data_IF_478864442906
#
_entry.id   IF_478864442906
#
_cell.length_a   1.000
_cell.length_b   1.000
_cell.length_c   1.000
_cell.angle_alpha   90.00
_cell.angle_beta   90.00
_cell.angle_gamma   90.00
#
_symmetry.space_group_name_H-M   'P 1'
#
loop_
_entity.id
_entity.type
_entity.pdbx_description
1 polymer ?
#
# COMPACT_ATOMS: atom_id res chain seq x y z
N UNK A 1 33.72 -60.51 -22.10
CA UNK A 1 32.59 -60.81 -23.18
C UNK A 1 31.27 -61.56 -22.04
N UNK A 2 30.73 -60.73 -21.22
CA UNK A 2 29.19 -59.98 -21.67
C UNK A 2 29.07 -59.11 -20.95
N UNK A 3 28.97 -58.09 -21.06
CA UNK A 3 27.70 -56.51 -21.10
C UNK A 3 27.44 -56.52 -19.89
N UNK A 4 27.47 -55.88 -18.30
CA UNK A 4 26.73 -53.82 -18.80
C UNK A 4 25.80 -54.17 -19.15
N UNK A 5 24.75 -54.82 -18.11
CA UNK A 5 23.47 -54.49 -17.98
C UNK A 5 23.31 -52.93 -17.26
N UNK A 6 23.73 -50.82 -17.63
CA UNK A 6 23.84 -49.67 -17.74
C UNK A 6 22.38 -49.76 -17.33
N UNK A 7 21.31 -50.38 -16.63
CA UNK A 7 20.18 -49.82 -17.12
C UNK A 7 19.38 -49.24 -15.94
N UNK A 8 20.34 -49.71 -14.33
CA UNK A 8 19.67 -49.72 -12.72
C UNK A 8 20.35 -48.33 -12.22
N UNK A 9 20.74 -47.51 -12.78
CA UNK A 9 21.43 -46.06 -12.31
C UNK A 9 20.74 -45.17 -12.56
N UNK A 10 19.49 -45.00 -13.40
CA UNK A 10 18.86 -44.07 -13.41
C UNK A 10 17.52 -43.31 -12.76
N UNK A 11 16.93 -44.01 -11.80
CA UNK A 11 15.68 -44.12 -11.67
C UNK A 11 15.73 -42.99 -10.18
N UNK A 12 16.18 -42.13 -10.38
CA UNK A 12 16.24 -40.63 -9.77
C UNK A 12 14.74 -40.60 -9.27
N UNK A 13 14.30 -41.45 -8.37
CA UNK A 13 12.73 -40.76 -7.26
C UNK A 13 13.24 -38.92 -7.24
N UNK A 14 12.53 -38.57 -8.52
CA UNK A 14 12.05 -36.96 -7.98
C UNK A 14 11.36 -36.91 -6.97
N UNK A 15 11.29 -35.94 -6.06
CA UNK A 15 10.91 -35.20 -4.77
C UNK A 15 9.54 -35.30 -5.28
N UNK A 16 8.58 -35.73 -4.61
CA UNK A 16 7.00 -35.42 -4.66
C UNK A 16 6.84 -34.25 -4.60
N UNK A 17 7.22 -33.60 -5.68
CA UNK A 17 6.19 -32.08 -5.68
C UNK A 17 4.81 -32.03 -4.89
N UNK A 18 4.07 -32.81 -5.18
CA UNK A 18 2.88 -32.73 -4.92
C UNK A 18 3.07 -32.85 -3.01
N UNK A 19 3.64 -33.37 -2.83
CA UNK A 19 3.78 -33.95 -0.58
C UNK A 19 4.18 -32.80 -0.52
N UNK A 20 5.50 -31.99 -1.19
CA UNK A 20 5.84 -31.23 -0.87
C UNK A 20 4.86 -29.61 -0.75
N UNK A 21 3.99 -29.59 -2.00
CA UNK A 21 2.96 -28.48 -1.98
C UNK A 21 1.77 -28.79 -0.77
N UNK A 22 1.74 -30.17 -0.84
CA UNK A 22 0.07 -30.29 0.50
C UNK A 22 1.00 -29.71 1.53
N UNK A 23 2.54 -30.00 2.01
CA UNK A 23 3.12 -29.48 3.06
C UNK A 23 2.88 -28.17 3.12
N UNK A 24 3.65 -27.51 2.55
CA UNK A 24 3.30 -26.12 1.97
C UNK A 24 2.31 -25.70 2.20
N UNK A 25 1.06 -26.07 1.70
CA UNK A 25 -0.56 -25.51 1.99
C UNK A 25 -1.01 -25.64 3.13
N UNK A 26 -0.65 -27.07 3.98
CA UNK A 26 -0.76 -27.45 5.38
C UNK A 26 -0.57 -26.18 6.32
N UNK A 27 1.08 -25.71 6.29
CA UNK A 27 1.55 -25.14 6.96
C UNK A 27 1.35 -23.42 6.33
N UNK A 28 0.50 -23.37 5.12
CA UNK A 28 -0.12 -21.95 5.17
C UNK A 28 -1.21 -22.04 5.96
N UNK A 29 -1.39 -22.95 7.14
CA UNK A 29 -2.92 -23.02 7.41
C UNK A 29 -2.48 -22.76 9.15
N UNK A 30 -1.20 -23.01 9.71
CA UNK A 30 -0.85 -22.63 10.54
C UNK A 30 -0.19 -21.13 11.51
N UNK A 31 -0.94 -21.22 13.03
CA UNK A 31 -0.09 -19.97 13.48
C UNK A 31 0.52 -19.37 13.36
N UNK A 32 1.44 -19.28 12.26
CA UNK A 32 2.37 -18.74 11.87
C UNK A 32 2.02 -17.95 10.79
N UNK A 33 1.40 -17.97 10.33
CA UNK A 33 0.83 -17.21 9.23
C UNK A 33 -0.84 -16.90 10.31
N UNK A 34 -1.39 -16.92 10.51
CA UNK A 34 -1.87 -15.76 11.43
C UNK A 34 -1.22 -14.85 11.96
N UNK A 35 -0.22 -14.93 12.22
CA UNK A 35 0.59 -14.00 12.98
C UNK A 35 1.66 -12.89 11.71
N UNK A 36 1.26 -13.64 10.60
CA UNK A 36 1.69 -13.14 9.40
C UNK A 36 0.62 -11.74 8.52
N UNK A 37 -0.61 -12.73 8.77
CA UNK A 37 -2.22 -11.54 8.22
C UNK A 37 -2.09 -10.89 9.57
N UNK A 38 -2.33 -11.11 11.12
CA UNK A 38 -2.61 -9.93 11.39
C UNK A 38 -0.65 -9.50 12.86
N UNK A 39 -0.39 -9.19 12.21
CA UNK A 39 0.88 -8.75 12.77
C UNK A 39 0.68 -7.99 13.84
N UNK A 40 -0.60 -7.28 14.08
CA UNK A 40 -1.02 -6.26 15.47
C UNK A 40 -0.83 -7.73 16.76
N UNK A 41 -0.56 -8.77 16.99
CA UNK A 41 -0.98 -9.74 17.86
C UNK A 41 0.77 -9.58 17.98
N UNK A 42 1.55 -9.36 17.32
CA UNK A 42 2.85 -9.52 17.26
C UNK A 42 3.55 -8.39 18.36
N UNK A 43 3.10 -6.83 18.00
CA UNK A 43 3.79 -6.13 18.71
C UNK A 43 2.91 -5.66 19.78
N UNK A 44 1.34 -5.83 19.91
CA UNK A 44 0.99 -5.15 21.05
C UNK A 44 0.96 -5.93 22.44
N UNK A 45 1.57 -7.40 22.23
CA UNK A 45 2.00 -7.77 23.35
C UNK A 45 3.28 -7.84 23.90
N UNK A 46 4.30 -7.26 23.50
CA UNK A 46 5.45 -6.00 23.67
C UNK A 46 5.40 -4.62 23.77
N UNK A 47 4.06 -4.15 24.12
CA UNK A 47 4.00 -3.04 24.20
C UNK A 47 4.23 -2.38 25.80
N UNK A 48 5.38 -1.68 26.07
CA UNK A 48 5.72 -0.89 27.34
C UNK A 48 4.88 0.21 27.42
N UNK A 49 3.69 0.95 28.51
CA UNK A 49 3.30 1.38 29.33
C UNK A 49 4.19 2.98 29.21
N UNK A 50 5.17 3.20 28.93
CA UNK A 50 6.05 3.97 29.12
C UNK A 50 6.02 4.55 27.77
N UNK A 51 5.74 4.49 26.84
CA UNK A 51 5.69 4.76 25.13
C UNK A 51 4.11 5.10 25.33
N UNK A 52 2.97 5.28 26.19
CA UNK A 52 2.08 5.81 25.97
C UNK A 52 1.81 6.84 25.79
N UNK A 53 2.40 7.78 26.48
CA UNK A 53 2.60 9.61 26.50
C UNK A 53 3.13 9.68 25.09
N UNK A 54 4.04 9.38 24.81
CA UNK A 54 5.09 9.92 23.72
C UNK A 54 3.90 9.23 22.37
N UNK A 55 3.53 8.50 22.23
CA UNK A 55 2.73 7.70 21.33
C UNK A 55 1.48 8.32 21.31
N UNK A 56 0.70 8.65 22.26
CA UNK A 56 -0.51 10.19 22.59
C UNK A 56 0.12 11.09 21.57
N UNK A 57 0.90 12.08 22.10
CA UNK A 57 1.27 13.34 21.30
C UNK A 57 1.90 13.24 20.58
N UNK A 58 2.26 12.22 19.75
CA UNK A 58 2.48 11.87 18.29
C UNK A 58 1.32 11.48 17.38
N UNK A 59 0.21 10.36 17.87
CA UNK A 59 -0.57 10.65 17.20
C UNK A 59 -1.32 11.65 17.37
N UNK A 60 -1.98 12.71 18.13
CA UNK A 60 -2.52 14.04 18.35
C UNK A 60 -1.65 14.77 17.09
N UNK A 61 -0.52 15.00 16.93
CA UNK A 61 0.14 15.53 16.24
C UNK A 61 -0.13 15.43 14.54
N UNK A 62 0.34 13.86 14.52
CA UNK A 62 -0.17 13.59 12.97
C UNK A 62 -1.72 13.84 12.78
N UNK A 63 -2.28 13.71 13.64
CA UNK A 63 -4.08 13.77 13.59
C UNK A 63 -4.24 15.31 12.96
N UNK A 64 -3.34 16.36 13.72
CA UNK A 64 -3.88 17.39 13.63
C UNK A 64 -3.45 17.85 12.27
N UNK A 65 -2.13 17.28 11.48
CA UNK A 65 -1.43 17.53 10.56
C UNK A 65 -2.12 16.82 8.95
N UNK A 66 -3.04 16.02 9.39
CA UNK A 66 -3.21 15.12 8.76
C UNK A 66 -4.42 15.83 8.27
N UNK A 67 -5.24 16.14 8.81
CA UNK A 67 -7.22 16.73 8.63
C UNK A 67 -6.79 18.03 7.23
N UNK A 68 -5.16 18.52 7.64
CA UNK A 68 -5.81 20.08 6.74
C UNK A 68 -5.04 19.24 5.18
N UNK A 69 -4.04 18.32 5.08
CA UNK A 69 -3.13 17.68 4.42
C UNK A 69 -4.50 16.60 3.69
N UNK A 70 -5.86 16.45 4.07
CA UNK A 70 -6.85 15.26 3.74
C UNK A 70 -7.81 16.11 2.95
N UNK A 71 -8.08 17.46 3.45
CA UNK A 71 -8.98 18.41 2.63
C UNK A 71 -8.33 19.13 1.61
N UNK A 72 -6.59 19.33 1.08
CA UNK A 72 -6.35 19.83 0.44
C UNK A 72 -5.89 19.08 -0.99
N UNK A 73 -5.74 17.67 -0.73
CA UNK A 73 -5.54 16.22 -1.51
C UNK A 73 -7.05 15.53 -2.06
N UNK A 74 -8.01 16.43 -1.42
CA UNK A 74 -9.79 15.69 -1.61
C UNK A 74 -9.98 17.01 -2.86
N UNK A 75 -9.41 18.57 -2.65
CA UNK A 75 -9.48 19.12 -3.72
C UNK A 75 -8.75 19.30 -4.72
N UNK A 76 -7.06 18.53 -4.91
CA UNK A 76 -6.64 18.29 -5.95
C UNK A 76 -6.46 17.23 -6.80
N UNK A 77 -7.64 16.39 -5.94
CA UNK A 77 -8.22 15.40 -6.81
C UNK A 77 -9.41 15.88 -7.89
N UNK A 78 -10.09 16.73 -7.58
CA UNK A 78 -11.22 17.79 -8.34
C UNK A 78 -12.34 16.93 -7.26
N UNK A 79 -12.45 16.44 -6.08
CA UNK A 79 -13.52 16.07 -5.14
C UNK A 79 -13.80 17.12 -4.39
N UNK A 80 -15.23 16.93 -3.74
CA UNK A 80 -15.77 17.69 -2.70
C UNK A 80 -14.62 17.44 -1.37
N UNK A 81 -14.20 18.44 -0.54
CA UNK A 81 -12.88 18.07 0.37
C UNK A 81 -13.52 17.14 1.43
N UNK A 82 -14.60 16.68 1.29
CA UNK A 82 -14.82 15.51 2.53
C UNK A 82 -14.49 14.30 2.04
N UNK A 83 -14.44 13.60 0.97
CA UNK A 83 -13.46 12.54 -0.04
C UNK A 83 -12.23 12.09 0.60
N UNK A 84 -11.37 13.48 0.62
CA UNK A 84 -9.95 13.10 1.23
C UNK A 84 -10.21 13.10 2.45
N UNK A 85 -10.67 13.38 3.68
CA UNK A 85 -10.73 12.98 4.97
C UNK A 85 -11.51 11.68 5.04
N UNK A 86 -13.11 11.65 4.22
CA UNK A 86 -12.79 9.86 4.25
C UNK A 86 -12.22 9.05 3.81
N UNK A 87 -11.17 8.80 3.16
CA UNK A 87 -10.18 8.15 2.76
C UNK A 87 -8.92 8.25 3.46
N UNK A 88 -8.68 9.46 4.21
CA UNK A 88 -7.39 9.15 5.17
C UNK A 88 -7.53 8.77 6.62
N UNK A 89 -9.06 8.60 7.30
CA UNK A 89 -9.68 7.86 8.15
C UNK A 89 -9.75 6.63 8.44
N UNK A 90 -10.32 5.84 6.84
CA UNK A 90 -10.97 4.84 6.91
C UNK A 90 -9.28 3.93 6.51
N UNK A 91 -8.13 4.67 5.69
CA UNK A 91 -6.80 4.40 5.56
C UNK A 91 -6.25 4.40 6.68
N UNK A 92 -6.33 5.11 7.93
CA UNK A 92 -5.81 4.54 8.81
C UNK A 92 -6.39 3.50 10.01
N UNK A 93 -8.08 3.01 9.33
CA UNK A 93 -8.66 2.44 10.28
C UNK A 93 -8.42 1.17 9.63
N UNK A 94 -8.42 0.72 8.72
CA UNK A 94 -7.72 -0.33 7.99
C UNK A 94 -6.35 -0.82 7.81
N UNK A 95 -5.15 -0.10 7.80
CA UNK A 95 -4.25 -0.16 8.62
C UNK A 95 -4.05 -0.83 9.84
N UNK A 96 -4.63 -0.48 10.82
CA UNK A 96 -4.62 -1.04 12.13
C UNK A 96 -4.56 -2.32 12.33
N UNK A 97 -5.63 -2.85 11.52
CA UNK A 97 -5.68 -4.16 11.83
C UNK A 97 -5.01 -5.23 10.46
N UNK A 98 -5.06 -4.75 9.41
CA UNK A 98 -3.74 -5.42 8.13
C UNK A 98 -2.03 -4.92 8.28
N UNK A 99 -1.77 -3.97 9.23
CA UNK A 99 -0.23 -2.99 8.95
C UNK A 99 0.47 -3.68 9.90
N UNK A 100 1.63 -3.91 8.54
CA UNK A 100 2.68 -4.96 9.22
C UNK A 100 3.96 -3.39 10.36
N UNK A 101 3.75 -2.36 10.11
CA UNK A 101 4.65 -1.35 10.51
C UNK A 101 3.79 -0.86 11.45
N UNK A 102 4.34 -0.65 12.75
CA UNK A 102 3.89 0.71 13.60
C UNK A 102 4.14 2.06 13.77
N UNK A 103 4.55 2.53 12.97
CA UNK A 103 4.86 4.07 12.65
C UNK A 103 4.78 4.50 11.26
N UNK A 104 4.21 4.01 10.53
CA UNK A 104 3.45 4.28 9.31
C UNK A 104 2.26 5.19 9.05
N UNK A 105 1.96 5.72 8.73
CA UNK A 105 0.80 6.42 8.56
C UNK A 105 0.36 6.42 7.07
N UNK A 106 -1.01 5.88 6.91
CA UNK A 106 -1.97 5.23 5.67
C UNK A 106 -2.56 6.70 5.26
N UNK A 107 -2.27 7.17 3.87
CA UNK A 107 -3.51 8.19 4.05
C UNK A 107 -3.78 8.93 2.79
N UNK A 108 -4.21 9.35 1.74
CA UNK A 108 -4.10 10.18 0.83
C UNK A 108 -3.34 10.70 0.44
N UNK A 109 -2.29 10.33 -0.39
CA UNK A 109 -1.04 11.47 -0.99
C UNK A 109 -1.52 12.48 -2.21
N UNK A 110 -0.28 13.50 -2.18
CA UNK A 110 -1.00 14.31 -3.14
C UNK A 110 -0.53 13.82 -4.58
N UNK A 111 0.43 12.75 -4.81
CA UNK A 111 0.39 12.20 -5.98
C UNK A 111 -0.86 10.99 -6.51
N UNK A 112 -1.01 10.50 -5.74
CA UNK A 112 -2.50 9.86 -6.00
C UNK A 112 -3.76 11.01 -6.69
N UNK A 113 -3.81 11.89 -5.83
CA UNK A 113 -4.45 12.95 -6.14
C UNK A 113 -4.19 13.59 -7.56
N UNK A 114 -3.25 13.75 -8.08
CA UNK A 114 -3.04 13.88 -9.20
C UNK A 114 -3.52 13.12 -9.97
N UNK A 115 -3.05 12.00 -10.15
CA UNK A 115 -3.38 10.69 -11.09
C UNK A 115 -5.37 10.64 -10.82
N UNK A 116 -5.31 10.72 -10.28
CA UNK A 116 -7.45 10.32 -9.76
C UNK A 116 -7.48 11.81 -10.67
N UNK A 117 -7.35 13.08 -10.29
CA UNK A 117 -7.66 14.29 -10.89
C UNK A 117 -8.25 14.20 -12.46
N UNK A 118 -7.07 13.66 -13.07
CA UNK A 118 -7.42 13.31 -14.83
C UNK A 118 -8.53 12.53 -14.99
N UNK A 119 -9.58 11.87 -14.15
CA UNK A 119 -10.69 10.54 -14.35
C UNK A 119 -11.80 11.17 -13.34
N UNK A 120 -11.92 12.05 -12.38
CA UNK A 120 -13.03 12.31 -11.89
C UNK A 120 -13.76 13.50 -12.38
N UNK A 121 -14.71 13.16 -13.20
CA UNK A 121 -15.65 14.30 -13.54
C UNK A 121 -16.88 13.99 -12.61
N UNK A 122 -16.70 12.73 -12.16
CA UNK A 122 -17.69 12.48 -11.33
C UNK A 122 -17.02 12.00 -10.00
N UNK A 123 -17.75 11.93 -8.86
CA UNK A 123 -17.27 10.51 -7.65
C UNK A 123 -17.24 9.37 -7.64
N UNK A 124 -18.51 8.98 -8.34
CA UNK A 124 -18.53 7.77 -8.96
C UNK A 124 -17.46 6.70 -9.65
N UNK A 125 -17.35 7.32 -10.50
CA UNK A 125 -15.69 7.27 -11.31
C UNK A 125 -14.64 7.20 -10.11
N UNK A 126 -14.06 8.04 -9.36
CA UNK A 126 -13.20 8.06 -8.05
C UNK A 126 -13.46 6.49 -7.71
N UNK A 127 -14.69 6.13 -6.80
CA UNK A 127 -14.62 4.95 -6.01
C UNK A 127 -14.91 3.89 -7.03
N UNK A 128 -15.36 3.78 -8.09
CA UNK A 128 -14.87 2.51 -8.72
C UNK A 128 -13.40 2.16 -9.34
N UNK A 129 -12.57 3.14 -9.60
CA UNK A 129 -11.43 3.52 -9.80
C UNK A 129 -10.36 2.54 -8.26
N UNK A 130 -11.05 2.82 -7.48
CA UNK A 130 -10.43 2.96 -5.95
C UNK A 130 -10.40 1.54 -5.65
N UNK A 131 -11.72 0.85 -6.20
CA UNK A 131 -12.25 -0.64 -6.11
C UNK A 131 -11.48 -1.58 -7.02
N UNK A 132 -11.18 -0.76 -7.77
CA UNK A 132 -10.42 -1.57 -8.96
C UNK A 132 -8.62 -1.57 -8.86
N UNK A 133 -8.52 -0.46 -8.36
CA UNK A 133 -7.03 -0.70 -7.96
C UNK A 133 -6.81 -1.19 -6.06
N UNK A 134 -7.88 -1.80 -5.55
CA UNK A 134 -8.18 -2.63 -4.36
C UNK A 134 -7.68 -3.63 -5.19
N UNK A 135 -8.79 -4.63 -6.01
CA UNK A 135 -8.86 -5.65 -6.50
C UNK A 135 -7.33 -6.14 -7.41
N UNK A 136 -6.75 -4.96 -8.10
CA UNK A 136 -5.60 -5.55 -8.76
C UNK A 136 -4.43 -5.55 -7.62
N UNK A 137 -4.26 -4.69 -6.84
CA UNK A 137 -3.21 -4.38 -5.66
C UNK A 137 -3.41 -5.88 -4.68
N UNK A 138 -4.72 -6.22 -4.19
CA UNK A 138 -4.69 -7.79 -3.53
C UNK A 138 -4.71 -8.85 -4.42
N UNK A 139 -4.98 -8.79 -5.79
CA UNK A 139 -3.94 -9.86 -6.96
C UNK A 139 -2.47 -9.89 -7.15
N UNK A 140 -1.85 -8.58 -7.05
CA UNK A 140 -0.28 -8.36 -7.21
C UNK A 140 -0.05 -9.51 -5.63
N UNK A 141 -0.51 -8.66 -4.79
CA UNK A 141 -0.41 -9.63 -3.29
C UNK A 141 -0.26 -11.13 -3.13
N UNK A 142 -1.51 -12.00 -3.43
CA UNK A 142 -1.78 -13.39 -3.93
C UNK A 142 -1.02 -13.37 -4.69
N UNK A 143 -0.22 -13.14 -6.06
CA UNK A 143 0.37 -13.62 -6.69
C UNK A 143 2.31 -13.06 -6.44
N UNK A 144 2.42 -12.85 -4.92
CA UNK A 144 3.49 -12.49 -4.94
C UNK A 144 4.42 -11.48 -5.44
N UNK A 145 3.95 -10.79 -6.47
CA UNK A 145 4.64 -9.79 -7.15
C UNK A 145 4.98 -8.76 -6.50
N UNK A 146 5.20 -8.76 -5.33
CA UNK A 146 5.69 -7.56 -4.21
C UNK A 146 7.39 -7.38 -4.45
N UNK A 147 7.92 -9.09 -5.33
CA UNK A 147 8.92 -9.10 -5.65
C UNK A 147 9.47 -7.98 -6.69
N UNK A 148 8.49 -8.01 -7.68
CA UNK A 148 8.84 -7.44 -8.98
C UNK A 148 8.79 -5.26 -8.57
N UNK A 149 8.56 -4.78 -7.28
CA UNK A 149 8.27 -3.47 -7.00
C UNK A 149 9.89 -3.45 -6.29
N UNK A 150 10.49 -4.36 -5.48
CA UNK A 150 11.63 -4.56 -5.16
C UNK A 150 12.76 -3.97 -6.22
N UNK A 151 12.61 -4.40 -7.23
CA UNK A 151 13.53 -4.38 -8.43
C UNK A 151 13.33 -2.69 -8.73
N UNK A 152 12.27 -2.00 -8.44
CA UNK A 152 12.43 -0.72 -9.12
C UNK A 152 13.71 0.45 -8.48
N UNK A 153 14.36 0.66 -9.27
CA UNK A 153 15.32 1.28 -8.59
C UNK A 153 15.25 2.66 -7.94
N UNK A 154 15.86 3.01 -6.86
CA UNK A 154 15.78 4.32 -5.67
C UNK A 154 16.06 5.35 -6.97
N UNK A 155 16.35 5.55 -8.19
CA UNK A 155 16.65 6.93 -8.46
C UNK A 155 15.22 6.78 -9.90
N UNK A 156 14.49 5.79 -9.99
CA UNK A 156 13.27 5.92 -10.96
C UNK A 156 12.11 6.61 -9.75
N UNK A 157 11.85 5.86 -8.96
CA UNK A 157 10.98 6.38 -7.52
C UNK A 157 11.45 7.87 -7.15
N UNK A 158 12.42 8.27 -7.04
CA UNK A 158 12.74 9.75 -6.69
C UNK A 158 12.39 10.69 -7.57
N UNK A 159 13.44 10.17 -9.19
CA UNK A 159 12.52 10.63 -10.35
C UNK A 159 11.27 11.37 -10.71
N UNK A 160 10.54 10.30 -10.62
CA UNK A 160 9.51 10.46 -10.46
C UNK A 160 8.72 10.84 -9.37
N UNK A 161 8.96 11.23 -8.22
CA UNK A 161 8.42 11.91 -7.40
C UNK A 161 8.50 13.15 -7.10
N UNK A 162 9.92 13.79 -7.71
CA UNK A 162 9.85 15.25 -8.16
C UNK A 162 9.98 15.80 -8.98
N UNK A 163 9.39 14.85 -10.56
CA UNK A 163 8.28 15.37 -11.41
C UNK A 163 6.92 15.81 -10.96
N UNK A 164 6.56 14.15 -10.08
CA UNK A 164 4.98 14.51 -9.72
C UNK A 164 5.06 15.61 -8.48
N UNK A 165 6.02 16.54 -7.85
CA UNK A 165 6.22 17.36 -7.24
C UNK A 165 6.38 18.73 -7.47
N UNK A 166 7.09 19.03 -8.53
CA UNK A 166 6.66 19.93 -9.93
C UNK A 166 5.75 20.36 -10.20
N UNK A 167 4.56 19.43 -10.55
CA UNK A 167 3.81 19.16 -11.21
C UNK A 167 2.90 20.14 -10.25
N UNK A 168 2.99 19.11 -8.98
CA UNK A 168 2.14 20.01 -7.87
C UNK A 168 1.63 21.06 -7.60
N UNK A 169 3.52 21.73 -6.96
CA UNK A 169 3.85 23.00 -6.81
C UNK A 169 3.37 24.22 -8.00
N UNK A 170 3.08 23.49 -9.16
CA UNK A 170 2.83 24.29 -10.63
C UNK A 170 1.72 24.88 -10.30
N UNK A 171 0.85 23.72 -10.15
CA UNK A 171 -0.80 23.99 -9.54
C UNK A 171 -1.41 24.33 -8.90
N UNK A 172 -0.53 24.75 -8.02
CA UNK A 172 -0.55 25.18 -6.29
C UNK A 172 -0.37 26.92 -6.28
N UNK A 173 0.82 26.94 -7.35
CA UNK A 173 0.75 28.59 -7.31
C UNK A 173 -0.15 29.56 -7.19
N UNK A 174 -1.02 29.26 -8.02
CA UNK A 174 -1.80 30.31 -8.44
C UNK A 174 -2.90 30.22 -7.29
N UNK A 175 -3.51 29.04 -6.21
CA UNK A 175 -3.90 29.31 -5.14
C UNK A 175 -3.24 30.16 -3.83
N UNK A 176 -1.52 30.24 -4.27
CA UNK A 176 -0.41 30.78 -3.41
C UNK A 176 -0.68 32.53 -3.54
N UNK A 177 -0.68 32.54 -4.96
CA UNK A 177 -0.41 33.87 -5.36
C UNK A 177 -2.08 34.62 -5.21
N UNK A 178 -3.25 33.89 -4.53
CA UNK A 178 -4.26 34.92 -5.02
C UNK A 178 -4.85 34.64 -6.38
N UNK A 179 -4.43 34.46 -7.31
CA UNK A 179 -4.65 34.46 -8.88
C UNK A 179 -5.42 33.38 -8.71
N UNK A 180 -7.12 33.68 -9.09
CA UNK A 180 -8.23 33.01 -9.46
C UNK A 180 -7.97 32.25 -10.98
N UNK A 181 -7.53 31.81 -11.51
CA UNK A 181 -6.89 30.71 -12.50
C UNK A 181 -8.50 29.62 -12.48
N UNK A 182 -9.45 30.59 -12.71
CA UNK A 182 -11.04 29.63 -12.92
C UNK A 182 -10.34 28.66 -14.33
N UNK A 183 -9.65 27.69 -13.85
CA UNK A 183 -9.57 26.04 -15.09
C UNK A 183 -10.38 25.38 -15.00
N UNK A 184 -11.49 25.59 -15.38
CA UNK A 184 -12.46 24.43 -15.66
C UNK A 184 -12.18 23.19 -16.42
N UNK A 185 -12.05 22.19 -15.59
CA UNK A 185 -12.12 20.60 -16.20
C UNK A 185 -12.87 20.07 -15.69
#
# INVERSE_FOLDING_TARGET
MTELKDEEIYHEKLPKIYEEVLKSAKNCCTTATAKKFFPIITWLPKYELNFLIPDFVAGLTVGLTAIPQAIVYGTIAGLTPQYGLYSAFMGCFVYIFFGTCKDVTIGPTAIMSVMVQAHTHNADYAILACFFTGVITLLMGVLNLGVLVQFISIPVTTGFTMAAAITIASGQINNLFGISSKFYY
#
